data_IF_450518346756
#
_entry.id   IF_450518346756
#
_cell.length_a   1.000
_cell.length_b   1.000
_cell.length_c   1.000
_cell.angle_alpha   90.00
_cell.angle_beta   90.00
_cell.angle_gamma   90.00
#
_symmetry.space_group_name_H-M   'P 1'
#
loop_
_entity.id
_entity.type
_entity.pdbx_description
1 polymer ?
#
# COMPACT_ATOMS: atom_id res chain seq x y z
N UNK A 1 -87.99 -30.95 46.40
CA UNK A 1 -86.96 -31.08 47.07
C UNK A 1 -85.61 -30.62 46.80
N UNK A 2 -85.03 -29.64 46.91
CA UNK A 2 -83.45 -29.81 46.06
C UNK A 2 -83.07 -29.08 47.11
N UNK A 3 -81.81 -29.35 47.79
CA UNK A 3 -80.88 -28.43 48.76
C UNK A 3 -80.32 -27.28 48.08
N UNK A 4 -79.96 -26.33 48.72
CA UNK A 4 -79.27 -24.89 48.68
C UNK A 4 -77.28 -25.85 48.20
N UNK A 5 -76.97 -24.53 47.40
CA UNK A 5 -75.46 -24.65 47.27
C UNK A 5 -74.74 -23.46 47.81
N UNK A 6 -74.13 -23.72 49.06
CA UNK A 6 -73.64 -22.31 49.52
C UNK A 6 -71.86 -22.06 48.70
N UNK A 7 -72.03 -20.91 48.38
CA UNK A 7 -70.88 -20.54 47.41
C UNK A 7 -69.71 -19.96 48.68
N UNK A 8 -68.96 -20.94 48.62
CA UNK A 8 -67.65 -19.66 49.26
C UNK A 8 -66.52 -19.31 48.83
N UNK A 9 -66.55 -17.77 48.68
CA UNK A 9 -65.59 -16.86 47.89
C UNK A 9 -64.13 -17.08 48.12
N UNK A 10 -63.53 -17.98 48.25
CA UNK A 10 -61.63 -17.58 48.39
C UNK A 10 -61.13 -16.08 48.07
N UNK A 11 -60.99 -15.26 48.36
CA UNK A 11 -60.15 -14.55 48.95
C UNK A 11 -58.30 -14.98 48.27
N UNK A 12 -58.42 -14.93 46.90
CA UNK A 12 -56.36 -15.03 46.87
C UNK A 12 -55.86 -13.31 47.01
N UNK A 13 -55.06 -13.29 48.19
CA UNK A 13 -54.41 -12.37 48.58
C UNK A 13 -52.96 -12.40 47.62
N UNK A 14 -53.03 -11.85 46.48
CA UNK A 14 -51.62 -11.55 45.68
C UNK A 14 -50.90 -11.21 46.38
N UNK A 15 -49.20 -12.13 46.22
CA UNK A 15 -48.60 -11.04 46.76
C UNK A 15 -47.51 -10.53 45.35
N UNK A 16 -47.07 -9.54 44.88
CA UNK A 16 -46.35 -8.42 44.15
C UNK A 16 -45.17 -9.13 44.46
N UNK A 17 -44.47 -10.32 44.33
CA UNK A 17 -43.15 -10.29 43.68
C UNK A 17 -42.48 -9.71 42.56
N UNK A 18 -41.81 -8.14 43.33
CA UNK A 18 -41.03 -7.57 42.55
C UNK A 18 -39.73 -8.44 42.11
N UNK A 19 -40.34 -9.27 40.65
CA UNK A 19 -38.89 -9.68 40.19
C UNK A 19 -37.91 -8.72 40.08
N UNK A 20 -36.96 -9.01 40.84
CA UNK A 20 -35.41 -7.92 40.29
C UNK A 20 -34.95 -8.96 39.23
N UNK A 21 -35.54 -8.70 37.79
CA UNK A 21 -34.98 -9.31 36.84
C UNK A 21 -33.50 -8.93 36.53
N UNK A 22 -32.64 -9.43 37.09
CA UNK A 22 -31.14 -9.91 36.95
C UNK A 22 -31.12 -9.47 35.46
N UNK A 23 -30.39 -8.49 34.76
CA UNK A 23 -30.26 -8.34 33.59
C UNK A 23 -28.84 -9.65 33.81
N UNK A 24 -29.47 -10.79 32.97
CA UNK A 24 -28.06 -12.03 32.62
C UNK A 24 -27.11 -10.89 31.90
N UNK A 25 -26.06 -10.41 32.47
CA UNK A 25 -24.87 -10.54 31.55
C UNK A 25 -24.61 -10.88 30.38
N UNK A 26 -25.37 -10.64 29.04
CA UNK A 26 -24.33 -11.49 27.98
C UNK A 26 -23.23 -10.69 28.29
N UNK A 27 -22.23 -12.22 28.72
CA UNK A 27 -20.98 -11.81 28.73
C UNK A 27 -20.28 -11.33 26.80
N UNK A 28 -19.62 -10.13 27.37
CA UNK A 28 -18.84 -9.55 25.93
C UNK A 28 -18.55 -10.71 25.19
N UNK A 29 -18.81 -10.51 23.89
CA UNK A 29 -18.32 -11.39 22.91
C UNK A 29 -16.69 -11.10 22.44
N UNK A 30 -15.89 -12.06 22.02
CA UNK A 30 -14.52 -11.67 21.58
C UNK A 30 -14.20 -10.62 20.63
N UNK A 31 -13.58 -9.81 20.56
CA UNK A 31 -13.31 -9.13 19.60
C UNK A 31 -11.85 -9.46 18.74
N UNK A 32 -12.24 -10.35 17.51
CA UNK A 32 -11.24 -10.59 16.89
C UNK A 32 -11.29 -9.25 15.82
N UNK A 33 -10.04 -8.66 15.41
CA UNK A 33 -9.42 -7.69 15.02
C UNK A 33 -8.62 -8.28 13.91
N UNK A 34 -8.21 -8.12 12.28
CA UNK A 34 -8.03 -8.11 11.51
C UNK A 34 -7.59 -6.85 10.70
N UNK A 35 -5.73 -6.69 10.49
CA UNK A 35 -5.17 -5.53 10.67
C UNK A 35 -3.77 -5.40 9.15
N UNK A 36 -3.81 -4.66 8.63
CA UNK A 36 -3.03 -4.21 7.31
C UNK A 36 -2.60 -3.27 7.80
N UNK A 37 -0.93 -2.74 7.02
CA UNK A 37 -0.53 -1.65 6.67
C UNK A 37 0.37 -1.38 5.45
N UNK A 38 1.19 -0.73 4.90
CA UNK A 38 1.64 -0.17 4.07
C UNK A 38 1.86 -1.32 2.41
N UNK A 39 0.39 -1.36 2.72
CA UNK A 39 0.00 -1.84 1.11
C UNK A 39 0.84 -1.16 0.15
N UNK A 40 1.19 0.03 -0.32
CA UNK A 40 1.48 0.79 -1.11
C UNK A 40 1.48 -0.05 -2.79
N UNK A 41 0.02 0.36 -2.57
CA UNK A 41 -1.09 -0.12 -4.25
C UNK A 41 -0.90 -0.74 -4.23
N UNK A 42 -0.77 -2.19 -3.50
CA UNK A 42 -0.69 -3.41 -4.11
C UNK A 42 -2.30 -4.26 -4.31
N UNK A 43 -2.43 -3.91 -5.59
CA UNK A 43 -3.92 -4.93 -5.55
C UNK A 43 -3.59 -6.44 -5.84
N UNK A 44 -2.87 -6.85 -6.35
CA UNK A 44 -2.16 -8.37 -6.57
C UNK A 44 -1.22 -8.19 -5.94
N UNK A 45 -0.93 -9.95 -6.05
CA UNK A 45 0.75 -9.99 -5.63
C UNK A 45 1.83 -9.53 -6.40
N UNK A 46 3.17 -8.97 -6.09
CA UNK A 46 3.75 -8.23 -6.83
C UNK A 46 5.13 -8.92 -6.94
N UNK A 47 5.79 -8.96 -8.23
CA UNK A 47 6.61 -9.70 -8.51
C UNK A 47 6.75 -10.58 -10.16
N UNK A 48 7.54 -10.94 -10.31
CA UNK A 48 7.84 -11.79 -11.90
C UNK A 48 8.41 -13.13 -11.81
N UNK A 49 8.23 -13.46 -10.91
CA UNK A 49 9.21 -14.49 -10.22
C UNK A 49 8.14 -15.71 -9.24
N UNK A 50 8.44 -17.05 -9.05
CA UNK A 50 7.68 -17.61 -8.34
C UNK A 50 8.04 -17.19 -6.67
N UNK A 51 7.17 -17.84 -5.84
CA UNK A 51 7.41 -17.63 -4.72
C UNK A 51 6.37 -15.91 -4.51
N UNK A 52 5.85 -15.07 -4.55
CA UNK A 52 5.13 -13.88 -5.16
C UNK A 52 4.56 -13.69 -3.54
N UNK A 53 4.38 -12.92 -2.75
CA UNK A 53 3.78 -12.89 -1.22
C UNK A 53 2.94 -11.76 -1.96
N UNK A 54 1.67 -12.02 -0.92
CA UNK A 54 0.90 -10.53 -1.25
C UNK A 54 -0.61 -9.60 -1.79
N UNK A 55 -0.79 -8.90 -2.10
CA UNK A 55 -1.47 -8.57 -2.68
C UNK A 55 -2.83 -8.81 -1.66
N UNK A 56 -4.06 -7.90 -2.24
CA UNK A 56 -5.42 -7.38 -1.59
C UNK A 56 -6.48 -8.89 -1.95
N UNK A 57 -6.13 -9.45 -3.15
CA UNK A 57 -6.62 -10.75 -3.84
C UNK A 57 -6.77 -11.95 -3.21
N UNK A 58 -5.37 -12.16 -2.96
CA UNK A 58 -4.91 -12.93 -1.60
C UNK A 58 -5.59 -12.92 -0.33
N UNK A 59 -5.07 -11.60 0.31
CA UNK A 59 -5.97 -11.09 1.45
C UNK A 59 -7.25 -11.32 1.59
N UNK A 60 -8.11 -11.17 0.70
CA UNK A 60 -9.70 -10.81 0.57
C UNK A 60 -9.74 -12.61 0.89
N UNK A 61 -9.21 -13.60 0.18
CA UNK A 61 -9.24 -15.03 0.36
C UNK A 61 -9.25 -15.33 1.69
N UNK A 62 -8.24 -15.09 2.69
CA UNK A 62 -8.03 -15.62 3.72
C UNK A 62 -8.83 -14.60 4.36
N UNK A 63 -9.13 -13.17 4.49
CA UNK A 63 -10.51 -12.42 5.60
C UNK A 63 -11.97 -13.44 5.11
N UNK A 64 -12.11 -14.04 4.08
CA UNK A 64 -13.56 -14.67 3.52
C UNK A 64 -13.61 -16.31 4.24
N UNK A 65 -12.16 -16.83 4.34
CA UNK A 65 -12.52 -18.16 4.98
C UNK A 65 -12.12 -18.23 6.37
N UNK A 66 -11.75 -16.85 7.12
CA UNK A 66 -10.77 -16.91 8.40
C UNK A 66 -11.47 -16.09 9.26
N UNK A 67 -12.00 -15.15 9.02
CA UNK A 67 -12.62 -13.69 9.74
C UNK A 67 -14.18 -13.78 9.81
N UNK A 68 -14.07 -14.07 11.24
CA UNK A 68 -15.93 -14.22 11.69
C UNK A 68 -16.46 -12.97 11.05
N UNK A 69 -17.86 -12.76 11.01
CA UNK A 69 -18.41 -11.74 10.41
C UNK A 69 -18.38 -10.76 11.32
N UNK A 70 -18.13 -10.81 12.93
CA UNK A 70 -17.97 -9.34 13.96
C UNK A 70 -16.53 -9.58 13.71
N UNK A 71 -15.69 -9.66 12.91
CA UNK A 71 -14.78 -9.06 12.88
C UNK A 71 -14.62 -7.71 12.65
N UNK A 72 -13.03 -7.17 13.48
CA UNK A 72 -12.99 -5.64 13.34
C UNK A 72 -11.95 -5.86 11.90
N UNK A 73 -11.86 -5.14 10.63
CA UNK A 73 -10.85 -4.88 9.75
C UNK A 73 -10.42 -3.46 9.88
N UNK A 74 -9.13 -3.16 10.06
CA UNK A 74 -8.85 -2.17 9.72
C UNK A 74 -6.86 -1.85 9.41
N UNK A 75 -7.05 -0.63 8.69
CA UNK A 75 -5.89 -0.48 8.22
C UNK A 75 -4.97 0.46 8.59
N UNK A 76 -3.46 0.30 8.74
CA UNK A 76 -2.74 1.34 9.85
C UNK A 76 -1.95 2.35 9.13
N UNK A 77 -2.09 2.16 7.72
CA UNK A 77 -1.67 3.27 7.01
C UNK A 77 -1.06 3.18 5.45
N UNK A 78 -0.22 4.46 5.19
CA UNK A 78 0.84 3.52 3.84
C UNK A 78 -0.05 2.92 3.08
N UNK A 79 -1.38 3.01 2.61
CA UNK A 79 -1.82 2.17 1.43
C UNK A 79 -1.51 2.67 0.05
N UNK A 80 -1.35 4.08 0.01
CA UNK A 80 -1.28 4.49 -1.47
C UNK A 80 0.24 4.25 -1.73
N UNK A 81 0.24 3.69 -3.47
CA UNK A 81 1.73 3.82 -4.09
C UNK A 81 2.86 4.79 -4.21
N UNK A 82 1.86 5.59 -4.46
CA UNK A 82 2.84 6.83 -4.96
C UNK A 82 2.06 8.09 -4.91
N UNK A 83 2.79 9.92 -5.62
CA UNK A 83 1.91 10.62 -5.91
C UNK A 83 1.51 11.09 -7.12
N UNK A 84 1.94 10.17 -8.12
CA UNK A 84 1.28 10.39 -9.36
C UNK A 84 0.09 10.04 -10.07
N UNK A 85 -0.21 10.52 -10.85
CA UNK A 85 -1.93 10.36 -11.55
C UNK A 85 -1.84 8.94 -11.47
N UNK A 86 -1.69 8.42 -12.26
CA UNK A 86 -1.92 6.23 -12.10
C UNK A 86 -1.92 5.87 -10.68
N UNK A 87 -1.27 6.47 -9.80
CA UNK A 87 -1.41 6.19 -8.30
C UNK A 87 -2.40 6.52 -7.44
N UNK A 88 -3.04 7.31 -7.80
CA UNK A 88 -4.19 8.01 -7.51
C UNK A 88 -5.30 7.08 -8.32
N UNK A 89 -4.87 6.94 -9.69
CA UNK A 89 -6.30 5.84 -9.65
C UNK A 89 -6.34 4.76 -9.15
N UNK A 90 -5.23 4.04 -9.09
CA UNK A 90 -4.52 2.53 -8.35
C UNK A 90 -5.33 2.48 -6.86
N UNK A 91 -5.15 3.82 -6.49
CA UNK A 91 -5.68 4.05 -4.64
C UNK A 91 -7.11 4.21 -4.92
N UNK A 92 -7.82 4.41 -5.67
CA UNK A 92 -9.35 4.57 -5.96
C UNK A 92 -10.02 2.80 -5.76
N UNK A 93 -9.33 2.13 -6.36
CA UNK A 93 -9.28 0.64 -6.82
C UNK A 93 -8.80 0.13 -5.30
N UNK A 94 -7.99 0.37 -4.90
CA UNK A 94 -7.06 0.07 -3.45
C UNK A 94 -8.70 0.09 -2.28
N UNK A 95 -8.82 1.26 -2.03
CA UNK A 95 -10.32 2.06 -1.42
C UNK A 95 -11.14 1.03 -1.85
N UNK A 96 -11.55 0.68 -2.61
CA UNK A 96 -13.12 0.11 -3.26
C UNK A 96 -12.65 -1.81 -2.44
N UNK A 97 -11.96 -2.29 -3.35
CA UNK A 97 -11.64 -3.46 -2.25
C UNK A 97 -10.97 -3.91 -0.59
N UNK A 98 -10.70 -2.61 -0.05
CA UNK A 98 -10.87 -2.60 0.97
C UNK A 98 -12.57 -2.32 1.40
N UNK A 99 -13.23 -1.80 0.83
CA UNK A 99 -14.82 -1.37 1.19
C UNK A 99 -15.95 -3.05 0.92
N UNK A 100 -14.93 -3.87 -0.19
CA UNK A 100 -15.51 -4.97 -0.50
C UNK A 100 -14.64 -5.83 0.23
N UNK A 101 -14.35 -5.87 1.42
CA UNK A 101 -13.62 -6.69 2.35
C UNK A 101 -14.31 -6.11 3.96
N UNK A 102 -14.92 -5.29 3.73
CA UNK A 102 -15.40 -4.71 5.13
C UNK A 102 -14.59 -4.15 5.77
N UNK A 103 -13.57 -2.96 5.40
CA UNK A 103 -12.83 -2.76 6.61
C UNK A 103 -13.72 -1.21 7.49
N UNK A 104 -13.16 -1.70 8.70
CA UNK A 104 -14.25 -0.31 9.05
C UNK A 104 -13.28 0.91 9.16
N UNK A 105 -12.32 0.98 9.52
CA UNK A 105 -11.38 2.50 9.08
C UNK A 105 -10.08 1.80 8.13
N UNK A 106 -9.92 2.90 7.70
CA UNK A 106 -7.83 2.95 7.49
C UNK A 106 -7.34 4.79 7.91
N UNK A 107 -6.25 4.08 8.54
CA UNK A 107 -5.17 5.59 8.85
C UNK A 107 -4.61 6.07 7.53
N UNK A 108 -4.48 7.35 7.95
CA UNK A 108 -3.18 7.80 6.82
C UNK A 108 -2.17 7.87 7.56
N UNK A 109 -1.16 7.30 6.44
CA UNK A 109 0.13 7.12 6.78
C UNK A 109 0.84 8.38 6.03
N UNK A 110 2.17 8.55 5.98
CA UNK A 110 3.25 9.15 5.48
C UNK A 110 2.71 9.04 3.75
N UNK A 111 2.90 8.03 3.09
CA UNK A 111 2.37 8.28 1.88
C UNK A 111 0.99 9.37 0.97
N UNK A 112 0.51 9.00 2.02
CA UNK A 112 -1.29 9.45 1.93
C UNK A 112 -0.83 11.35 2.04
N UNK A 113 -0.02 11.28 3.10
CA UNK A 113 0.34 13.02 3.65
C UNK A 113 0.65 13.56 2.54
N UNK A 114 1.78 12.78 1.59
CA UNK A 114 1.93 13.53 0.45
C UNK A 114 1.38 14.20 -0.77
N UNK A 115 0.02 13.83 -0.65
CA UNK A 115 -0.80 14.07 -1.64
C UNK A 115 -1.28 15.82 -0.99
N UNK A 116 -1.71 16.49 -1.62
CA UNK A 116 -2.41 17.94 -1.84
C UNK A 116 -3.64 17.86 -0.80
N UNK A 117 -4.11 19.20 0.14
CA UNK A 117 -5.02 19.27 0.41
C UNK A 117 -6.44 18.87 0.15
N UNK A 118 -6.27 19.38 -1.31
CA UNK A 118 -7.49 19.53 -2.64
C UNK A 118 -7.23 17.64 -2.92
N UNK A 119 -6.66 16.88 -2.91
CA UNK A 119 -6.55 15.25 -3.41
C UNK A 119 -6.93 14.77 -2.49
N UNK A 120 -6.60 14.83 -0.95
CA UNK A 120 -7.16 14.11 0.11
C UNK A 120 -8.55 14.74 0.51
N UNK A 121 -9.04 15.81 0.49
CA UNK A 121 -10.31 16.15 0.52
C UNK A 121 -11.42 15.65 -0.51
N UNK A 122 -10.59 15.35 -1.71
CA UNK A 122 -11.31 14.75 -2.86
C UNK A 122 -11.72 13.35 -2.37
N UNK A 123 -10.37 12.90 -1.98
CA UNK A 123 -10.22 11.17 -1.79
C UNK A 123 -11.45 10.77 -0.31
N UNK A 124 -11.25 11.68 0.78
CA UNK A 124 -12.22 12.01 1.71
C UNK A 124 -13.90 11.74 0.93
N UNK A 125 -14.07 12.62 0.32
CA UNK A 125 -15.60 12.55 -0.31
C UNK A 125 -15.81 11.33 -1.20
N UNK A 126 -15.31 10.63 -1.84
CA UNK A 126 -15.76 9.26 -2.56
C UNK A 126 -14.81 8.29 -2.05
N UNK A 127 -14.28 8.14 -1.01
CA UNK A 127 -13.95 6.68 -0.59
C UNK A 127 -15.28 5.91 -0.07
N UNK A 128 -15.23 5.00 -0.31
CA UNK A 128 -16.30 4.24 0.23
C UNK A 128 -16.13 3.44 1.57
N UNK A 129 -14.98 3.56 2.03
CA UNK A 129 -14.33 3.15 3.36
C UNK A 129 -13.81 4.68 3.92
N UNK A 130 -14.90 4.68 5.44
CA UNK A 130 -13.88 5.80 6.40
C UNK A 130 -12.12 5.85 6.54
N UNK A 131 -11.93 6.97 6.38
CA UNK A 131 -10.26 7.38 6.27
C UNK A 131 -10.32 8.23 7.52
N UNK A 132 -9.20 7.67 8.20
CA UNK A 132 -8.95 8.40 9.84
C UNK A 132 -7.80 9.05 9.68
N UNK A 133 -7.60 10.25 10.42
CA UNK A 133 -6.65 10.90 11.13
C UNK A 133 -7.02 12.44 11.87
N UNK A 134 -6.61 12.10 13.09
CA UNK A 134 -6.32 13.40 14.53
C UNK A 134 -5.58 14.21 13.99
N UNK A 135 -4.72 14.15 13.57
CA UNK A 135 -4.12 15.17 13.43
C UNK A 135 -3.36 16.09 11.96
N UNK A 136 -3.96 15.25 11.09
CA UNK A 136 -3.73 16.32 9.62
C UNK A 136 -4.35 16.62 9.30
N UNK A 137 -4.16 18.26 9.41
CA UNK A 137 -4.68 20.08 9.28
C UNK A 137 -5.17 20.07 7.80
N UNK A 138 -5.69 20.79 7.12
CA UNK A 138 -6.06 21.63 6.49
C UNK A 138 -5.34 22.84 6.68
N UNK A 139 -4.23 23.71 6.47
CA UNK A 139 -3.13 24.72 6.79
C UNK A 139 -4.16 25.79 6.43
N UNK A 140 -4.98 26.04 5.64
CA UNK A 140 -5.73 27.30 5.55
C UNK A 140 -6.85 27.33 6.67
N UNK A 141 -7.36 26.15 6.96
CA UNK A 141 -8.78 26.44 7.98
C UNK A 141 -8.37 25.71 9.13
N UNK A 142 -7.64 25.10 9.47
CA UNK A 142 -6.88 24.29 10.56
C UNK A 142 -7.61 23.16 11.08
N UNK A 143 -8.48 22.79 10.12
CA UNK A 143 -9.40 21.56 10.54
C UNK A 143 -9.14 20.36 10.18
N UNK A 144 -9.14 19.24 11.04
CA UNK A 144 -8.72 18.06 10.41
C UNK A 144 -9.42 17.80 9.11
N UNK A 145 -8.53 16.95 7.87
CA UNK A 145 -9.26 16.97 6.86
C UNK A 145 -10.06 16.02 7.04
N UNK A 146 -9.57 14.26 7.71
CA UNK A 146 -10.07 13.48 7.80
C UNK A 146 -10.79 13.83 9.36
N UNK A 147 -11.73 12.48 8.98
CA UNK A 147 -12.00 12.33 10.67
C UNK A 147 -11.40 11.44 11.52
N UNK A 148 -11.32 12.32 13.04
CA UNK A 148 -10.17 11.58 13.72
C UNK A 148 -9.96 10.98 14.24
N UNK A 149 -11.63 9.92 14.60
CA UNK A 149 -11.87 8.62 15.00
C UNK A 149 -12.79 8.44 13.98
N UNK A 150 -13.30 6.81 15.24
CA UNK A 150 -14.44 6.01 14.51
C UNK A 150 -14.80 5.50 15.91
N UNK A 151 -16.30 5.15 16.16
CA UNK A 151 -16.89 4.46 17.15
C UNK A 151 -17.18 3.21 16.60
N UNK A 152 -17.25 1.89 16.48
CA UNK A 152 -17.99 1.24 15.64
C UNK A 152 -18.26 0.02 17.15
N UNK A 153 -19.83 -1.01 17.15
CA UNK A 153 -19.71 -1.91 17.94
C UNK A 153 -19.48 -3.43 17.14
N UNK A 154 -18.35 -4.08 18.49
CA UNK A 154 -18.27 -5.66 17.85
C UNK A 154 -18.08 -6.04 19.38
N UNK A 155 -19.00 -7.62 19.15
CA UNK A 155 -18.93 -8.46 20.06
C UNK A 155 -20.05 -7.59 21.39
N UNK A 156 -20.84 -6.80 21.03
CA UNK A 156 -21.50 -5.75 22.05
C UNK A 156 -20.94 -5.04 22.89
N UNK A 157 -19.41 -5.10 22.28
CA UNK A 157 -18.29 -3.70 22.94
C UNK A 157 -18.37 -2.63 21.62
N UNK A 158 -18.16 -1.38 22.16
CA UNK A 158 -18.19 -0.15 21.65
C UNK A 158 -16.43 0.45 22.11
N UNK A 159 -16.05 0.17 20.34
CA UNK A 159 -14.81 0.28 20.01
C UNK A 159 -14.52 1.52 19.58
N UNK A 160 -13.87 2.60 20.34
CA UNK A 160 -13.35 3.21 19.21
C UNK A 160 -11.79 3.42 18.54
N UNK A 161 -11.86 3.96 17.50
CA UNK A 161 -10.58 3.76 16.40
C UNK A 161 -10.25 5.02 16.82
N UNK A 162 -8.81 5.32 16.65
CA UNK A 162 -8.26 6.62 16.06
C UNK A 162 -7.13 6.74 15.63
N UNK A 163 -7.00 7.13 14.79
CA UNK A 163 -6.19 7.31 13.39
C UNK A 163 -4.81 8.42 13.48
N UNK A 164 -3.60 7.96 13.82
CA UNK A 164 -2.70 9.27 14.14
C UNK A 164 -1.18 8.94 12.79
N UNK A 165 -1.34 10.02 12.22
CA UNK A 165 0.14 10.48 11.55
C UNK A 165 1.14 11.05 12.23
N UNK A 166 1.93 10.10 11.72
CA UNK A 166 3.80 10.59 12.19
C UNK A 166 4.34 11.38 11.42
N UNK A 167 4.41 12.15 11.64
CA UNK A 167 5.27 13.60 10.52
C UNK A 167 6.39 13.23 10.81
N UNK A 168 7.55 12.43 11.38
CA UNK A 168 9.02 12.44 10.81
C UNK A 168 9.11 11.84 9.73
N UNK A 169 10.08 12.36 8.87
CA UNK A 169 10.67 12.03 8.24
C UNK A 169 9.55 12.54 6.65
N UNK A 170 8.69 13.22 6.83
CA UNK A 170 7.82 14.03 5.94
C UNK A 170 8.79 14.76 5.30
N UNK A 171 8.94 16.24 5.80
CA UNK A 171 9.66 17.07 5.79
C UNK A 171 9.19 17.90 4.96
N UNK A 172 9.78 18.30 3.75
CA UNK A 172 9.19 18.94 2.69
C UNK A 172 8.10 18.06 1.30
N UNK A 173 8.24 16.78 1.92
CA UNK A 173 7.80 15.84 1.31
C UNK A 173 5.93 16.06 1.74
N UNK A 174 5.96 17.04 2.81
CA UNK A 174 4.31 17.35 3.31
C UNK A 174 3.74 17.62 1.79
N UNK A 175 2.29 17.42 1.43
CA UNK A 175 1.34 17.72 0.61
C UNK A 175 0.99 19.44 0.72
N UNK A 176 1.48 19.92 0.04
CA UNK A 176 0.71 21.32 -0.51
C UNK A 176 -0.81 21.41 -0.01
N UNK A 177 -0.84 22.58 1.15
CA UNK A 177 -1.90 23.21 1.97
C UNK A 177 -2.33 22.29 3.35
N UNK A 178 -1.07 21.30 3.86
CA UNK A 178 -1.58 20.49 4.71
C UNK A 178 -0.52 21.07 6.22
N UNK A 179 -1.02 20.49 7.26
CA UNK A 179 -0.17 21.12 8.29
C UNK A 179 -0.67 19.47 9.29
N UNK A 180 0.65 19.25 10.22
CA UNK A 180 0.32 18.22 11.00
C UNK A 180 0.52 18.51 12.61
N UNK A 181 -0.26 18.53 12.81
CA UNK A 181 -0.20 18.68 14.64
C UNK A 181 0.56 17.82 15.75
N UNK A 182 0.91 17.89 16.48
CA UNK A 182 2.23 17.44 17.32
C UNK A 182 1.06 16.31 17.72
N UNK A 183 1.51 14.91 17.83
CA UNK A 183 0.94 13.45 17.81
C UNK A 183 0.04 13.59 19.56
N UNK A 184 0.77 13.77 20.50
CA UNK A 184 0.46 13.90 21.79
C UNK A 184 -0.59 15.08 21.82
N UNK A 185 -0.71 16.07 21.67
CA UNK A 185 -1.58 17.05 21.89
C UNK A 185 -2.47 16.59 21.03
N UNK A 186 -2.75 16.43 19.62
CA UNK A 186 -4.03 15.59 18.55
C UNK A 186 -4.61 14.46 19.57
N UNK A 187 -3.81 13.33 20.14
CA UNK A 187 -3.85 12.03 20.88
C UNK A 187 -4.78 12.33 21.95
N UNK A 188 -4.84 13.68 23.39
CA UNK A 188 -4.89 13.50 24.16
C UNK A 188 -6.24 14.36 23.90
N UNK A 189 -6.45 15.29 22.94
CA UNK A 189 -8.11 15.94 22.46
C UNK A 189 -8.75 15.05 21.93
N UNK A 190 -8.27 14.21 21.37
CA UNK A 190 -9.09 13.07 20.97
C UNK A 190 -9.57 11.77 22.26
N UNK A 191 -8.70 11.74 22.64
CA UNK A 191 -9.13 10.49 23.78
C UNK A 191 -10.45 11.14 24.68
N UNK A 192 -10.03 12.74 25.08
CA UNK A 192 -11.14 13.50 26.07
C UNK A 192 -12.94 13.12 25.59
N UNK A 193 -12.60 12.90 24.11
CA UNK A 193 -13.64 12.61 23.08
C UNK A 193 -14.03 11.44 23.01
N UNK A 194 -13.16 10.64 23.19
CA UNK A 194 -13.29 9.06 22.39
C UNK A 194 -13.79 8.21 23.93
N UNK A 195 -13.18 8.41 24.39
CA UNK A 195 -12.89 7.68 26.25
C UNK A 195 -14.38 7.73 26.79
N UNK A 196 -15.32 8.47 26.91
CA UNK A 196 -16.43 8.58 27.34
C UNK A 196 -17.51 7.45 26.71
N UNK A 197 -17.39 7.13 25.69
CA UNK A 197 -18.67 7.01 24.94
C UNK A 197 -17.75 5.50 24.50
N UNK A 198 -17.10 5.06 24.84
CA UNK A 198 -16.22 3.74 24.12
C UNK A 198 -15.69 2.60 25.75
N UNK A 199 -15.71 1.11 25.25
CA UNK A 199 -15.67 0.34 26.50
C UNK A 199 -13.90 -0.53 25.92
N UNK A 200 -13.57 -0.04 24.11
CA UNK A 200 -12.12 -0.59 24.07
C UNK A 200 -11.97 0.85 23.07
N UNK A 201 -10.48 1.06 23.10
CA UNK A 201 -9.75 2.25 22.31
C UNK A 201 -8.77 1.60 21.82
N UNK A 202 -8.75 1.85 20.42
CA UNK A 202 -7.93 1.08 19.43
C UNK A 202 -7.16 2.63 18.80
N UNK A 203 -6.09 2.11 19.02
CA UNK A 203 -5.02 3.53 18.22
C UNK A 203 -4.49 2.75 17.00
N UNK A 204 -4.76 2.95 15.81
CA UNK A 204 -3.53 2.84 14.62
C UNK A 204 -2.59 4.22 14.02
N UNK A 205 -1.24 3.58 14.32
CA UNK A 205 -0.36 4.67 13.53
C UNK A 205 0.81 4.22 13.38
N UNK A 206 1.13 4.62 12.35
CA UNK A 206 1.96 4.04 11.26
C UNK A 206 3.44 4.69 11.79
N UNK A 207 4.13 3.84 12.81
CA UNK A 207 5.20 4.67 13.24
C UNK A 207 6.30 3.46 13.53
N UNK A 208 7.62 3.82 13.99
CA UNK A 208 8.28 3.20 14.84
C UNK A 208 8.17 2.82 15.97
N UNK A 209 8.53 1.54 16.61
CA UNK A 209 8.27 0.49 17.62
C UNK A 209 8.80 1.93 18.98
N UNK A 210 9.50 2.33 18.62
CA UNK A 210 10.01 3.13 19.91
C UNK A 210 9.29 4.46 20.09
N UNK A 211 8.09 4.94 19.47
CA UNK A 211 7.48 5.76 19.57
C UNK A 211 5.86 5.26 19.72
N UNK A 212 5.34 4.01 19.37
CA UNK A 212 4.56 3.07 20.00
C UNK A 212 5.01 3.05 21.45
N UNK A 213 6.15 2.90 21.85
CA UNK A 213 6.34 2.50 23.28
C UNK A 213 5.97 3.55 24.03
N UNK A 214 6.25 4.98 23.63
CA UNK A 214 6.49 6.44 23.87
C UNK A 214 4.64 6.61 24.48
N UNK A 215 4.27 6.30 23.38
CA UNK A 215 2.42 6.63 23.04
C UNK A 215 1.74 5.69 24.14
N UNK A 216 2.34 4.27 24.34
CA UNK A 216 1.76 3.61 25.48
C UNK A 216 2.22 3.98 26.58
N UNK A 217 3.43 4.62 26.94
CA UNK A 217 3.51 4.98 28.04
C UNK A 217 2.54 6.45 28.75
N UNK A 218 2.43 7.35 27.82
CA UNK A 218 2.16 8.10 27.95
C UNK A 218 0.33 8.16 28.01
N UNK A 219 -0.20 7.61 27.38
CA UNK A 219 -1.34 7.06 26.91
C UNK A 219 -2.06 6.07 27.74
N UNK A 220 -1.87 5.53 28.88
CA UNK A 220 -2.59 4.24 29.53
C UNK A 220 -4.24 4.22 29.56
N UNK A 221 -4.91 5.41 28.89
CA UNK A 221 -6.00 5.02 28.51
C UNK A 221 -6.46 4.12 27.30
N UNK A 222 -5.60 4.13 26.33
CA UNK A 222 -5.51 3.18 25.24
C UNK A 222 -4.67 1.75 25.66
N UNK A 223 -5.85 0.78 25.11
CA UNK A 223 -6.04 -0.88 25.14
C UNK A 223 -5.07 -1.06 24.23
N UNK A 224 -5.16 -0.88 22.94
CA UNK A 224 -4.87 -1.74 22.00
C UNK A 224 -3.71 -0.44 21.26
N UNK A 225 -2.49 -0.96 20.81
CA UNK A 225 -2.28 -0.13 19.87
C UNK A 225 -1.37 -0.36 18.78
N UNK A 226 -1.79 -0.43 17.48
CA UNK A 226 -1.56 -1.17 16.19
C UNK A 226 -0.48 -0.13 15.17
N UNK A 227 0.46 -0.90 15.48
CA UNK A 227 1.78 -0.15 14.47
C UNK A 227 1.82 -0.60 13.14
N UNK A 228 2.69 -0.16 12.16
CA UNK A 228 3.38 -0.10 11.27
C UNK A 228 4.51 -0.02 10.79
N UNK A 229 5.47 0.77 9.69
CA UNK A 229 6.78 1.24 9.85
C UNK A 229 7.76 0.66 10.84
N UNK A 230 7.90 -0.97 10.33
CA UNK A 230 8.64 -1.41 11.17
C UNK A 230 9.46 -2.14 10.42
N UNK A 231 10.97 -2.67 11.06
CA UNK A 231 12.00 -3.72 9.49
C UNK A 231 10.96 -5.04 9.39
N UNK A 232 10.12 -5.51 10.48
CA UNK A 232 9.62 -7.01 10.50
C UNK A 232 8.84 -6.75 11.52
N UNK A 233 7.30 -7.74 10.82
CA UNK A 233 6.39 -8.05 11.74
C UNK A 233 6.64 -8.27 13.39
N UNK A 234 5.67 -8.39 14.11
CA UNK A 234 6.24 -8.60 16.14
C UNK A 234 5.96 -10.48 15.74
N UNK A 235 7.21 -10.89 16.33
CA UNK A 235 6.79 -12.10 16.49
C UNK A 235 5.80 -12.58 17.53
N UNK A 236 6.17 -11.66 18.68
CA UNK A 236 5.44 -11.56 20.16
C UNK A 236 4.69 -10.36 20.14
N UNK A 237 3.47 -10.59 20.86
CA UNK A 237 2.06 -9.39 21.68
C UNK A 237 3.37 -8.45 22.37
N UNK A 238 3.36 -7.38 22.34
CA UNK A 238 4.32 -6.72 23.57
C UNK A 238 3.28 -5.82 24.12
N UNK A 239 3.29 -6.32 25.60
CA UNK A 239 2.70 -5.57 26.72
C UNK A 239 3.35 -4.12 27.28
N UNK A 240 2.54 -2.99 27.59
CA UNK A 240 3.64 -1.56 27.88
C UNK A 240 2.29 -1.20 28.97
N UNK A 241 2.45 -1.17 30.02
CA UNK A 241 1.78 -0.54 30.77
C UNK A 241 0.36 -1.43 30.70
N UNK A 242 -0.67 -0.08 30.72
CA UNK A 242 -2.22 -1.09 29.77
C UNK A 242 -2.58 -1.42 28.57
N UNK A 243 -1.37 -0.96 27.72
CA UNK A 243 -1.51 -0.75 26.32
C UNK A 243 -0.78 -2.23 26.01
N UNK A 244 -1.78 -3.10 25.02
CA UNK A 244 -1.12 -4.05 23.84
C UNK A 244 -0.92 -3.64 22.94
N UNK A 245 0.65 -3.67 21.97
CA UNK A 245 1.37 -3.08 21.08
C UNK A 245 1.54 -4.33 20.43
N UNK A 246 0.89 -4.26 18.79
CA UNK A 246 1.29 -5.17 17.83
C UNK A 246 1.02 -4.39 16.25
N UNK A 247 1.87 -5.19 15.79
CA UNK A 247 2.84 -4.23 14.70
C UNK A 247 2.89 -5.04 13.58
N UNK A 248 2.46 -4.88 12.16
CA UNK A 248 2.51 -5.84 10.70
C UNK A 248 3.53 -4.82 10.03
N UNK A 249 4.04 -5.48 9.06
CA UNK A 249 4.77 -4.88 8.05
C UNK A 249 4.99 -5.23 6.94
N UNK A 250 5.39 -5.24 5.55
CA UNK A 250 5.99 -5.74 4.86
C UNK A 250 4.97 -5.93 3.24
N UNK A 251 4.73 -4.61 2.94
CA UNK A 251 4.23 -4.44 1.78
C UNK A 251 2.69 -5.52 1.37
N UNK A 252 1.65 -5.15 2.62
CA UNK A 252 0.40 -6.33 2.51
C UNK A 252 1.14 -7.34 1.83
N UNK A 253 2.00 -8.24 2.20
CA UNK A 253 2.40 -9.51 2.48
C UNK A 253 2.27 -10.25 3.48
N UNK A 254 1.61 -9.28 4.75
CA UNK A 254 1.15 -10.10 6.03
C UNK A 254 0.08 -9.59 6.50
N UNK A 255 -0.85 -10.19 7.20
CA UNK A 255 -2.06 -9.80 8.16
C UNK A 255 -1.66 -10.10 9.20
N UNK A 256 -2.22 -9.00 9.97
CA UNK A 256 -1.87 -9.09 11.85
C UNK A 256 -3.44 -9.80 12.35
N UNK A 257 -3.67 -10.17 13.05
CA UNK A 257 -5.00 -11.25 13.62
C UNK A 257 -4.42 -10.89 15.02
N UNK A 258 -5.47 -10.24 15.61
CA UNK A 258 -5.42 -10.37 17.15
C UNK A 258 -6.46 -10.22 17.71
N UNK A 259 -6.93 -11.57 18.63
CA UNK A 259 -8.00 -12.11 19.26
C UNK A 259 -8.59 -11.68 20.81
N UNK A 260 -9.19 -10.61 21.25
CA UNK A 260 -9.42 -10.44 22.69
C UNK A 260 -10.90 -10.36 22.93
N UNK A 261 -10.57 -10.90 24.44
CA UNK A 261 -11.69 -11.00 24.91
C UNK A 261 -11.88 -9.75 26.02
N UNK A 262 -12.83 -8.66 25.93
CA UNK A 262 -13.05 -7.53 26.47
C UNK A 262 -13.46 -7.63 28.22
N UNK A 263 -13.01 -7.06 29.00
CA UNK A 263 -13.71 -7.47 30.40
C UNK A 263 -14.12 -6.45 31.05
N UNK A 264 -15.42 -5.74 31.28
CA UNK A 264 -15.64 -4.84 31.78
C UNK A 264 -15.17 -4.42 32.92
N UNK A 265 -13.96 -2.97 32.83
CA UNK A 265 -13.56 -2.98 34.41
C UNK A 265 -12.27 -3.45 34.77
N UNK A 266 -11.79 -4.32 33.99
CA UNK A 266 -10.61 -5.09 34.21
C UNK A 266 -9.48 -5.28 33.12
N UNK A 267 -8.41 -5.75 32.78
CA UNK A 267 -7.48 -5.91 31.75
C UNK A 267 -8.21 -6.62 30.99
N UNK A 268 -7.68 -7.01 29.54
CA UNK A 268 -7.95 -7.25 27.77
C UNK A 268 -7.20 -8.42 28.16
N UNK A 269 -7.96 -9.99 28.22
CA UNK A 269 -7.36 -11.00 27.51
C UNK A 269 -7.27 -11.22 26.01
N UNK A 270 -6.19 -11.73 26.34
CA UNK A 270 -5.52 -11.85 24.73
C UNK A 270 -5.87 -13.62 24.09
N UNK A 271 -6.65 -14.02 23.26
CA UNK A 271 -6.96 -14.89 23.14
C UNK A 271 -6.28 -15.65 21.69
N UNK A 272 -5.58 -14.90 21.68
CA UNK A 272 -4.95 -15.10 20.38
C UNK A 272 -4.43 -14.11 19.44
N UNK A 273 -3.34 -14.85 19.15
CA UNK A 273 -2.33 -13.01 18.20
C UNK A 273 -1.73 -13.98 17.11
N UNK A 274 -1.69 -13.49 16.02
CA UNK A 274 -0.74 -14.05 14.83
C UNK A 274 -0.60 -13.27 13.77
N UNK A 275 0.53 -13.48 12.90
CA UNK A 275 1.07 -12.65 12.03
C UNK A 275 0.94 -13.95 10.37
N UNK A 276 0.07 -13.77 10.11
CA UNK A 276 -0.40 -14.35 8.74
C UNK A 276 0.51 -14.15 7.93
N UNK A 277 1.26 -14.68 6.85
CA UNK A 277 1.69 -14.86 5.42
C UNK A 277 0.97 -14.75 4.20
N UNK A 278 1.00 -13.58 3.56
CA UNK A 278 0.08 -13.80 2.32
C UNK A 278 0.76 -15.18 0.99
N UNK A 279 0.90 -16.15 1.13
CA UNK A 279 1.62 -16.66 0.66
C UNK A 279 0.79 -17.15 -1.06
N UNK A 280 1.94 -17.63 -1.97
CA UNK A 280 1.65 -18.13 -3.27
C UNK A 280 0.83 -19.49 -3.17
N UNK A 281 0.33 -20.19 -2.40
CA UNK A 281 -0.18 -21.05 -2.12
C UNK A 281 -1.51 -20.84 -2.25
N UNK A 282 -2.11 -19.43 -1.26
CA UNK A 282 -3.31 -18.82 -1.55
C UNK A 282 -3.84 -18.20 -2.57
N UNK A 283 -5.16 -19.13 -3.31
CA UNK A 283 -5.27 -17.94 -4.55
C UNK A 283 -5.99 -17.06 -4.26
N UNK A 284 -6.17 -16.27 -5.21
CA UNK A 284 -6.14 -14.73 -5.66
C UNK A 284 -8.06 -14.66 -5.59
N UNK A 285 -8.65 -13.92 -5.09
CA UNK A 285 -10.05 -13.76 -5.51
C UNK A 285 -10.50 -12.95 -6.71
N UNK A 286 -11.33 -14.06 -7.61
CA UNK A 286 -11.49 -13.45 -8.34
C UNK A 286 -12.35 -11.74 -8.79
N UNK A 287 -12.94 -12.13 -7.97
CA UNK A 287 -13.47 -10.51 -7.66
C UNK A 287 -12.26 -9.36 -7.92
N UNK A 288 -11.60 -9.50 -6.83
CA UNK A 288 -10.61 -8.28 -6.91
C UNK A 288 -9.62 -8.55 -7.98
N UNK A 289 -9.13 -9.64 -8.37
CA UNK A 289 -8.44 -10.00 -9.72
C UNK A 289 -9.00 -9.18 -11.18
N UNK A 290 -10.29 -9.30 -10.93
CA UNK A 290 -11.13 -8.52 -11.61
C UNK A 290 -10.87 -7.20 -11.63
N UNK A 291 -10.67 -6.72 -10.68
CA UNK A 291 -10.85 -5.31 -10.32
C UNK A 291 -9.60 -4.56 -10.26
N UNK A 292 -8.80 -5.66 -10.35
CA UNK A 292 -6.77 -5.24 -10.74
C UNK A 292 -6.88 -5.45 -12.24
N UNK A 293 -7.80 -6.24 -12.93
CA UNK A 293 -7.51 -5.64 -14.69
C UNK A 293 -8.68 -4.38 -14.22
N UNK A 294 -9.45 -4.21 -14.59
CA UNK A 294 -10.52 -2.84 -14.61
C UNK A 294 -9.41 -1.82 -14.01
N UNK A 295 -8.47 -1.88 -13.60
CA UNK A 295 -7.79 -0.59 -13.06
C UNK A 295 -6.74 -0.52 -14.21
N UNK A 296 -5.97 -1.21 -14.51
CA UNK A 296 -5.24 -1.65 -15.82
C UNK A 296 -5.86 -1.07 -16.88
N UNK A 297 -7.14 -1.43 -17.10
CA UNK A 297 -8.32 -0.68 -18.22
C UNK A 297 -8.04 0.90 -18.27
N UNK A 298 -8.49 1.31 -17.05
CA UNK A 298 -9.06 2.84 -17.23
C UNK A 298 -7.36 3.11 -17.25
N UNK A 299 -6.15 2.82 -16.70
CA UNK A 299 -5.17 3.47 -16.76
C UNK A 299 -4.62 3.06 -17.99
N UNK A 300 -5.08 2.36 -19.30
CA UNK A 300 -4.74 1.84 -20.68
C UNK A 300 -5.59 3.47 -21.39
N UNK A 301 -7.01 3.49 -21.09
CA UNK A 301 -7.78 4.20 -21.25
C UNK A 301 -7.10 5.81 -20.96
N UNK A 302 -7.06 6.28 -19.83
CA UNK A 302 -6.36 7.38 -19.43
C UNK A 302 -5.24 8.25 -19.88
N UNK A 303 -5.58 9.38 -20.81
CA UNK A 303 -3.90 10.12 -20.58
C UNK A 303 -3.16 10.48 -19.40
N UNK A 304 -2.46 9.93 -19.34
CA UNK A 304 -1.28 10.30 -17.89
C UNK A 304 -0.28 11.47 -17.95
N UNK A 305 -0.48 12.61 -17.13
CA UNK A 305 0.63 13.21 -17.02
C UNK A 305 2.12 12.92 -17.29
N UNK A 306 2.57 11.56 -17.06
CA UNK A 306 3.82 10.60 -17.80
C UNK A 306 3.90 10.36 -18.90
N UNK A 307 2.86 10.55 -19.12
CA UNK A 307 2.68 10.72 -20.80
C UNK A 307 3.12 11.62 -21.80
N UNK A 308 2.70 13.12 -20.90
CA UNK A 308 3.20 14.34 -21.55
C UNK A 308 4.60 14.70 -21.63
N UNK A 309 4.98 14.84 -23.19
CA UNK A 309 6.06 15.66 -22.88
C UNK A 309 6.91 16.61 -22.63
N UNK A 310 5.93 17.49 -22.23
CA UNK A 310 6.11 18.29 -21.55
C UNK A 310 6.71 18.37 -20.18
N UNK A 311 6.04 17.37 -19.21
CA UNK A 311 6.38 17.06 -18.20
C UNK A 311 7.66 16.11 -17.82
N UNK A 312 8.10 15.61 -19.01
CA UNK A 312 9.34 14.81 -18.97
C UNK A 312 10.80 15.71 -18.82
N UNK A 313 11.50 15.24 -18.00
CA UNK A 313 12.85 15.74 -17.91
C UNK A 313 13.46 15.93 -18.80
N UNK A 314 14.44 16.55 -19.70
CA UNK A 314 15.58 16.57 -20.81
C UNK A 314 16.34 15.71 -20.49
N UNK A 315 16.54 14.37 -21.37
CA UNK A 315 18.01 14.00 -21.21
C UNK A 315 18.94 14.36 -21.88
N UNK A 316 19.66 14.44 -20.33
CA UNK A 316 21.21 14.91 -20.66
C UNK A 316 21.65 13.60 -20.25
N UNK A 317 22.91 13.57 -21.37
CA UNK A 317 24.21 12.66 -21.15
C UNK A 317 24.95 13.57 -20.09
N UNK A 318 26.03 13.01 -19.18
CA UNK A 318 26.79 13.18 -18.47
C UNK A 318 28.07 14.30 -19.29
N UNK A 319 28.21 15.21 -18.73
CA UNK A 319 29.09 15.76 -19.60
C UNK A 319 29.20 16.18 -21.28
N UNK A 320 27.91 15.80 -21.72
CA UNK A 320 27.61 16.70 -23.45
C UNK A 320 26.13 17.79 -23.03
N UNK A 321 26.72 18.90 -23.16
CA UNK A 321 25.53 20.22 -22.73
C UNK A 321 23.93 20.37 -23.73
N UNK A 322 24.25 19.19 -24.76
CA UNK A 322 23.41 18.89 -25.74
C UNK A 322 22.02 17.60 -25.28
N UNK A 323 21.03 18.10 -25.53
CA UNK A 323 20.15 16.96 -24.92
C UNK A 323 20.01 15.90 -26.48
N UNK A 324 20.84 14.44 -25.95
CA UNK A 324 20.53 13.43 -26.70
C UNK A 324 19.03 12.58 -27.36
N UNK A 325 18.62 12.00 -27.83
CA UNK A 325 17.40 10.96 -27.95
C UNK A 325 17.72 9.86 -27.88
N UNK A 326 16.96 8.93 -27.73
CA UNK A 326 16.81 7.49 -28.13
C UNK A 326 16.76 6.87 -29.48
N UNK A 327 17.18 6.18 -29.77
CA UNK A 327 17.59 5.88 -31.33
C UNK A 327 16.65 4.37 -31.73
N UNK A 328 16.73 3.64 -30.84
CA UNK A 328 16.65 2.34 -30.52
C UNK A 328 17.21 1.25 -30.61
N UNK A 329 17.05 -0.33 -30.31
CA UNK A 329 18.19 -1.15 -30.49
C UNK A 329 18.23 -1.41 -31.87
N UNK A 330 17.87 -1.28 -32.60
CA UNK A 330 17.94 -1.74 -33.77
C UNK A 330 18.93 -0.74 -34.25
N UNK A 331 19.07 0.46 -34.44
CA UNK A 331 20.39 1.17 -34.56
C UNK A 331 21.22 0.80 -34.23
N UNK A 332 21.22 0.68 -33.39
CA UNK A 332 23.06 -0.04 -32.51
C UNK A 332 23.24 -1.25 -33.23
N UNK A 333 22.35 -2.16 -33.26
CA UNK A 333 23.13 -3.80 -33.60
C UNK A 333 23.62 -3.06 -35.71
N UNK A 334 23.58 -2.68 -35.73
CA UNK A 334 24.13 -2.35 -37.71
C UNK A 334 25.41 -2.24 -37.11
N UNK A 335 25.97 -1.65 -36.21
CA UNK A 335 27.23 -1.25 -35.88
C UNK A 335 28.08 -2.92 -34.90
N UNK A 336 26.95 -3.07 -33.66
CA UNK A 336 27.30 -3.59 -32.80
C UNK A 336 26.81 -5.20 -32.74
N UNK A 337 26.74 -5.92 -33.74
CA UNK A 337 26.46 -7.05 -34.26
C UNK A 337 26.56 -7.94 -33.18
N UNK A 338 27.84 -8.83 -32.56
CA UNK A 338 27.82 -9.12 -31.43
C UNK A 338 27.86 -8.93 -29.95
N UNK A 339 27.28 -7.57 -30.10
CA UNK A 339 26.07 -7.13 -28.78
C UNK A 339 24.72 -7.68 -28.97
N UNK A 340 24.02 -7.03 -30.23
CA UNK A 340 23.04 -7.69 -30.54
C UNK A 340 22.74 -8.74 -30.61
N UNK A 341 23.44 -9.76 -31.12
CA UNK A 341 23.27 -11.32 -30.53
C UNK A 341 23.08 -11.69 -29.10
N UNK A 342 23.97 -10.86 -28.24
CA UNK A 342 24.01 -11.12 -26.42
C UNK A 342 22.76 -10.73 -26.50
N UNK A 343 22.45 -9.26 -26.86
CA UNK A 343 20.88 -8.85 -25.91
C UNK A 343 20.01 -9.99 -26.81
N UNK A 344 19.79 -10.29 -28.06
CA UNK A 344 18.41 -10.86 -28.49
C UNK A 344 18.35 -12.53 -28.04
N UNK A 345 19.39 -13.05 -27.27
CA UNK A 345 19.51 -13.98 -26.97
C UNK A 345 18.74 -13.37 -25.21
N UNK A 346 18.74 -12.82 -24.21
CA UNK A 346 18.40 -12.72 -23.08
C UNK A 346 16.99 -12.14 -22.86
N UNK A 347 16.43 -12.37 -22.05
CA UNK A 347 15.49 -11.28 -21.36
C UNK A 347 15.38 -10.33 -21.82
N UNK A 348 15.91 -9.75 -21.80
CA UNK A 348 15.75 -8.25 -21.76
C UNK A 348 14.89 -7.80 -23.11
N UNK A 349 15.35 -8.67 -24.26
CA UNK A 349 14.54 -8.04 -25.41
C UNK A 349 13.52 -8.97 -25.40
N UNK A 350 12.58 -9.47 -24.85
CA UNK A 350 11.37 -9.61 -24.76
C UNK A 350 10.95 -9.60 -23.56
N UNK A 351 10.96 -7.98 -22.29
CA UNK A 351 10.70 -7.51 -22.00
C UNK A 351 9.60 -7.12 -22.22
N UNK A 352 8.63 -6.58 -22.68
CA UNK A 352 7.21 -6.32 -22.92
C UNK A 352 6.42 -7.47 -23.67
N UNK A 353 6.61 -8.53 -24.10
CA UNK A 353 5.95 -9.45 -24.46
C UNK A 353 5.52 -9.95 -22.92
N UNK A 354 6.56 -10.29 -22.06
CA UNK A 354 5.75 -10.91 -20.41
C UNK A 354 4.49 -9.99 -20.01
N UNK A 355 4.96 -8.56 -20.00
CA UNK A 355 4.00 -7.59 -19.44
C UNK A 355 2.28 -7.66 -20.54
N UNK A 356 2.28 -7.79 -22.11
CA UNK A 356 1.28 -8.29 -22.61
C UNK A 356 0.57 -9.19 -21.85
N UNK A 357 1.59 -10.64 -21.62
CA UNK A 357 0.52 -11.43 -21.04
C UNK A 357 0.42 -11.96 -20.35
N UNK A 358 0.26 -10.33 -19.29
CA UNK A 358 -0.63 -10.73 -18.33
C UNK A 358 -1.16 -9.03 -18.05
N UNK A 359 -1.37 -8.50 -19.17
CA UNK A 359 -2.25 -7.17 -19.40
C UNK A 359 -1.48 -6.31 -18.59
N UNK A 360 -0.41 -5.90 -18.10
CA UNK A 360 0.45 -5.17 -17.71
C UNK A 360 1.01 -3.99 -18.20
N UNK A 361 0.82 -4.22 -19.71
CA UNK A 361 1.60 -3.73 -20.67
C UNK A 361 1.37 -1.82 -21.14
N UNK A 362 0.15 -1.54 -19.96
CA UNK A 362 -0.12 -0.01 -20.10
C UNK A 362 -0.15 0.42 -18.44
N UNK A 363 0.32 -0.67 -17.74
CA UNK A 363 1.12 0.03 -16.00
C UNK A 363 2.03 0.99 -16.14
N UNK A 364 1.82 2.18 -16.02
CA UNK A 364 3.53 2.57 -16.11
C UNK A 364 4.79 2.10 -14.89
N UNK A 365 3.92 1.70 -13.46
CA UNK A 365 4.88 0.95 -12.72
C UNK A 365 5.76 -0.77 -13.34
N UNK A 366 5.11 -1.11 -14.43
CA UNK A 366 5.30 -2.28 -15.03
C UNK A 366 6.66 -1.52 -16.38
N UNK A 367 5.77 -0.77 -17.64
CA UNK A 367 6.40 -0.16 -18.33
C UNK A 367 7.46 0.57 -18.19
N UNK A 368 7.79 1.05 -17.10
CA UNK A 368 8.93 2.23 -16.73
C UNK A 368 10.07 1.13 -17.01
N UNK A 369 10.54 -0.08 -16.15
CA UNK A 369 11.02 -1.45 -16.39
C UNK A 369 11.45 -1.77 -17.76
N UNK A 370 10.18 -2.30 -18.41
CA UNK A 370 10.31 -3.34 -19.48
C UNK A 370 10.10 -2.49 -20.98
N UNK A 371 10.49 -0.99 -21.15
CA UNK A 371 10.84 -0.63 -22.46
C UNK A 371 11.93 0.45 -21.96
N UNK A 372 12.69 1.11 -23.21
CA UNK A 372 13.44 2.17 -23.42
C UNK A 372 12.99 3.60 -22.78
N UNK A 373 13.50 4.36 -21.93
CA UNK A 373 13.61 5.59 -22.26
C UNK A 373 11.76 5.78 -21.32
N UNK A 374 11.09 5.16 -21.01
CA UNK A 374 9.59 5.66 -20.52
C UNK A 374 10.10 6.72 -19.33
N UNK A 375 8.67 7.97 -19.63
CA UNK A 375 8.69 9.06 -18.87
C UNK A 375 10.02 9.89 -19.36
N UNK A 376 10.89 9.87 -20.74
CA UNK A 376 11.74 10.46 -21.16
C UNK A 376 11.28 11.38 -22.68
N UNK A 377 11.74 12.61 -22.62
CA UNK A 377 10.95 13.03 -24.02
C UNK A 377 11.12 12.27 -25.35
N UNK A 378 12.05 11.75 -25.38
CA UNK A 378 12.32 10.75 -26.69
C UNK A 378 12.22 9.27 -26.73
N UNK A 379 11.92 9.16 -25.70
CA UNK A 379 12.05 7.62 -24.82
C UNK A 379 10.57 6.96 -25.61
N UNK A 380 10.22 5.38 -24.86
CA UNK A 380 8.63 4.88 -24.85
C UNK A 380 7.29 6.00 -24.84
N UNK A 381 6.75 5.85 -25.85
CA UNK A 381 5.53 6.29 -25.38
C UNK A 381 4.23 5.43 -25.67
N UNK A 382 3.30 5.08 -24.59
CA UNK A 382 2.35 4.02 -25.20
C UNK A 382 1.34 4.63 -25.78
N UNK A 383 1.42 5.46 -26.75
CA UNK A 383 0.31 6.28 -27.51
C UNK A 383 0.81 5.16 -29.16
N UNK A 384 1.83 4.88 -28.68
CA UNK A 384 2.52 4.18 -30.17
C UNK A 384 2.80 2.87 -29.97
N UNK A 385 2.56 2.12 -29.05
CA UNK A 385 2.52 1.09 -28.91
C UNK A 385 3.07 0.20 -29.08
N UNK A 386 3.50 0.21 -30.32
CA UNK A 386 4.90 -0.65 -31.05
C UNK A 386 5.87 0.54 -32.05
N UNK A 387 6.32 0.75 -30.94
CA UNK A 387 8.06 1.63 -31.51
C UNK A 387 8.99 0.69 -31.38
N UNK A 388 9.97 0.96 -32.17
CA UNK A 388 11.76 0.66 -31.21
C UNK A 388 12.07 0.84 -29.98
N UNK A 389 11.29 1.48 -29.33
CA UNK A 389 11.64 1.53 -27.76
C UNK A 389 11.08 0.69 -27.01
N UNK A 390 10.11 -0.64 -27.46
CA UNK A 390 9.84 -1.85 -26.63
C UNK A 390 11.17 -2.32 -26.43
N UNK A 391 10.66 -3.08 -24.99
CA UNK A 391 11.78 -3.73 -24.65
C UNK A 391 12.54 -3.09 -23.78
N UNK A 392 13.73 -3.65 -23.27
CA UNK A 392 14.78 -3.51 -22.44
C UNK A 392 16.02 -3.57 -23.28
N UNK A 393 15.98 -2.35 -23.98
CA UNK A 393 17.27 -1.95 -25.22
C UNK A 393 18.08 -2.04 -24.74
N UNK A 394 19.24 -1.61 -25.79
CA UNK A 394 20.46 -0.87 -25.59
C UNK A 394 20.77 -0.01 -24.45
N UNK A 395 19.75 1.50 -24.94
CA UNK A 395 19.71 2.44 -24.26
C UNK A 395 18.89 2.42 -22.77
N UNK A 396 19.03 1.45 -22.43
CA UNK A 396 18.20 1.32 -20.94
C UNK A 396 19.05 1.17 -20.11
N UNK A 397 20.36 0.48 -20.33
CA UNK A 397 21.90 0.54 -20.02
C UNK A 397 22.37 1.58 -20.04
N UNK A 398 22.37 1.85 -21.23
CA UNK A 398 23.70 3.01 -21.92
C UNK A 398 23.67 4.48 -21.96
N UNK A 399 22.02 4.50 -21.78
CA UNK A 399 21.27 5.97 -22.18
C UNK A 399 21.46 6.26 -23.31
N UNK A 400 20.67 7.53 -23.75
CA UNK A 400 20.33 7.85 -25.12
C UNK A 400 21.32 7.95 -26.26
N UNK A 401 21.17 7.28 -27.25
CA UNK A 401 22.07 6.80 -28.50
C UNK A 401 22.54 7.71 -28.95
N UNK A 402 21.63 9.29 -29.55
CA UNK A 402 21.64 9.60 -31.19
C UNK A 402 23.38 10.38 -31.03
N UNK A 403 23.71 10.77 -30.03
CA UNK A 403 25.20 11.38 -30.59
C UNK A 403 26.32 10.51 -30.22
N UNK A 404 26.01 9.42 -29.97
CA UNK A 404 27.01 8.31 -30.47
C UNK A 404 27.02 7.87 -32.09
N UNK A 405 25.65 7.81 -32.44
CA UNK A 405 25.00 7.77 -33.75
C UNK A 405 25.59 8.89 -34.49
N UNK A 406 25.34 10.25 -34.28
CA UNK A 406 25.99 11.23 -35.18
C UNK A 406 27.54 11.55 -35.36
N UNK A 407 28.29 11.17 -34.22
CA UNK A 407 29.50 11.04 -33.86
C UNK A 407 30.41 10.05 -35.30
N UNK A 408 29.93 8.36 -35.10
CA UNK A 408 29.95 7.65 -35.66
C UNK A 408 30.02 7.89 -37.10
N UNK A 409 28.50 8.49 -37.74
CA UNK A 409 28.42 9.21 -38.75
C UNK A 409 29.21 10.19 -39.58
N UNK A 410 30.29 10.38 -39.08
CA UNK A 410 31.25 11.56 -39.63
C UNK A 410 30.91 13.58 -38.68
N UNK A 411 30.28 13.57 -37.76
CA UNK A 411 30.13 14.57 -36.98
C UNK A 411 31.22 14.71 -36.28
N UNK A 412 32.07 15.52 -36.59
CA UNK A 412 33.84 15.83 -35.12
C UNK A 412 33.32 16.60 -34.32
N UNK A 413 32.42 17.09 -34.66
CA UNK A 413 32.24 18.50 -33.43
C UNK A 413 32.23 17.73 -31.85
N UNK A 414 31.34 16.24 -31.87
CA UNK A 414 30.97 15.53 -30.89
C UNK A 414 31.83 14.56 -30.42
N UNK A 415 32.33 14.93 -29.16
CA UNK A 415 33.12 13.85 -28.96
C UNK A 415 32.80 13.11 -27.15
N UNK A 416 31.88 12.15 -27.85
CA UNK A 416 31.11 11.14 -26.78
C UNK A 416 31.76 9.63 -26.79
N UNK A 417 32.18 8.81 -25.43
CA UNK A 417 32.04 7.53 -24.89
C UNK A 417 31.44 7.30 -23.99
N UNK A 418 30.78 6.09 -23.99
CA UNK A 418 30.14 5.44 -22.65
C UNK A 418 30.81 5.34 -21.67
N UNK A 419 30.35 5.30 -20.13
CA UNK A 419 31.34 4.45 -19.36
C UNK A 419 30.74 3.32 -19.32
N UNK A 420 31.85 2.53 -18.77
CA UNK A 420 31.81 1.05 -17.76
C UNK A 420 30.26 1.26 -17.90
N UNK A 421 29.26 -0.06 -17.41
CA UNK A 421 28.44 -0.66 -16.43
C UNK A 421 28.79 -1.08 -15.62
N UNK A 422 27.58 -0.60 -14.17
CA UNK A 422 28.03 -1.15 -13.10
C UNK A 422 26.65 -2.12 -12.63
N UNK A 423 26.97 -2.83 -10.81
CA UNK A 423 25.68 -3.32 -10.79
C UNK A 423 24.36 -2.43 -10.40
N UNK A 424 25.03 -0.72 -10.25
CA UNK A 424 23.73 0.26 -10.18
C UNK A 424 22.67 0.45 -10.92
N UNK A 425 23.59 0.52 -12.09
CA UNK A 425 22.75 0.29 -13.88
C UNK A 425 21.87 -0.72 -13.93
N UNK A 426 21.78 -1.81 -12.97
CA UNK A 426 21.28 -3.37 -13.24
C UNK A 426 20.24 -3.15 -11.93
N UNK A 427 20.65 -2.24 -11.06
CA UNK A 427 19.86 -2.40 -9.91
C UNK A 427 18.54 -1.23 -10.16
N UNK A 428 18.42 -0.19 -11.04
CA UNK A 428 17.42 0.32 -11.90
C UNK A 428 15.94 -0.32 -12.14
N UNK A 429 16.20 -1.23 -12.73
CA UNK A 429 15.24 -2.52 -12.27
C UNK A 429 14.99 -3.49 -11.73
N UNK A 430 16.25 -4.05 -11.49
CA UNK A 430 16.96 -5.33 -10.69
C UNK A 430 16.47 -5.07 -9.10
N UNK A 431 15.55 -4.35 -8.54
CA UNK A 431 15.62 -4.29 -7.10
C UNK A 431 14.18 -4.69 -6.16
N UNK A 432 13.90 -4.68 -5.16
CA UNK A 432 13.12 -5.23 -3.69
C UNK A 432 12.10 -6.14 -4.40
N UNK A 433 11.15 -6.31 -4.80
CA UNK A 433 10.16 -7.52 -5.01
C UNK A 433 9.92 -7.67 -7.03
N UNK A 434 10.24 -6.66 -7.85
CA UNK A 434 10.07 -6.53 -8.87
C UNK A 434 11.37 -7.39 -10.02
N UNK A 435 11.98 -7.91 -8.95
CA UNK A 435 13.19 -8.91 -9.02
C UNK A 435 13.36 -10.19 -8.28
N UNK A 436 13.86 -10.96 -8.55
CA UNK A 436 14.40 -12.17 -7.76
C UNK A 436 15.68 -11.28 -7.24
N UNK A 437 16.26 -11.79 -6.17
CA UNK A 437 17.46 -11.30 -5.37
C UNK A 437 18.82 -11.18 -6.69
N UNK A 438 19.05 -10.17 -6.52
CA UNK A 438 19.93 -9.66 -7.61
C UNK A 438 21.34 -9.63 -7.32
N UNK A 439 22.19 -10.71 -7.69
CA UNK A 439 23.44 -11.32 -7.91
C UNK A 439 24.04 -10.94 -8.83
N UNK A 440 25.40 -9.55 -8.38
CA UNK A 440 25.85 -9.45 -9.73
C UNK A 440 27.07 -10.16 -10.76
N UNK A 441 27.62 -11.71 -9.81
CA UNK A 441 28.04 -12.10 -10.65
C UNK A 441 26.98 -13.22 -11.30
N UNK A 442 25.82 -13.39 -11.18
CA UNK A 442 24.85 -14.27 -12.04
C UNK A 442 24.11 -13.84 -13.09
N UNK A 443 23.64 -12.26 -13.41
CA UNK A 443 23.09 -11.80 -13.57
C UNK A 443 24.29 -10.90 -14.59
N UNK A 444 25.22 -10.52 -14.44
CA UNK A 444 26.08 -9.74 -15.61
C UNK A 444 26.68 -10.85 -16.29
N UNK A 445 26.84 -11.93 -16.20
CA UNK A 445 27.47 -13.18 -16.92
C UNK A 445 26.52 -13.25 -18.72
N UNK A 446 25.06 -13.28 -18.23
CA UNK A 446 23.94 -13.54 -18.84
C UNK A 446 23.90 -11.93 -20.03
N UNK A 447 24.52 -11.16 -19.86
CA UNK A 447 24.10 -9.87 -21.06
C UNK A 447 25.21 -9.46 -20.79
N UNK A 448 26.28 -9.66 -20.52
CA UNK A 448 27.97 -8.64 -21.07
C UNK A 448 28.67 -9.43 -22.52
N UNK A 449 28.70 -8.14 -22.96
CA UNK A 449 29.30 -8.50 -24.05
C UNK A 449 30.59 -7.91 -24.07
N UNK A 450 31.45 -7.81 -25.00
CA UNK A 450 32.92 -7.19 -25.88
C UNK A 450 32.66 -5.98 -26.69
N UNK A 451 33.75 -5.52 -26.73
CA UNK A 451 34.04 -4.11 -27.15
C UNK A 451 33.38 -5.10 -28.92
N UNK A 452 33.05 -4.68 -29.78
CA UNK A 452 33.10 -4.86 -31.33
C UNK A 452 34.46 -4.61 -32.34
N UNK A 453 35.11 -5.59 -32.15
CA UNK A 453 36.26 -5.85 -33.41
C UNK A 453 36.07 -4.79 -34.58
N UNK A 454 37.57 -4.01 -34.51
CA UNK A 454 37.58 -2.86 -35.21
C UNK A 454 36.94 -3.07 -37.13
N UNK A 455 36.11 -2.66 -37.15
CA UNK A 455 35.45 -3.02 -38.52
C UNK A 455 36.30 -2.58 -39.42
N UNK A 456 36.37 -3.55 -40.57
CA UNK A 456 37.55 -3.19 -41.90
C UNK A 456 37.09 -1.93 -42.77
#
# INVERSE_FOLDING_TARGET
>A
MKPARTSFTLLALGALLCGCGGRSGSGALDVPIYFTCDTRGRLEPCGCFTGQYGGLTRLKTVLDAEAPAGALRVDIGDAIGGREDYDLIQYRYLLRAYAAMKYDALNIGQREAQLSAAQLRKLRSSSPVPILSANLLDKGTRKPIFDPSRIVVRGGCRVGIIGLLDPRGLGEDLGAGLEVEGMESALARELAEVRPKTDLIILLAFTDEETLGRLADQFYEIQVILGGKVSQPAQELRRRNRSLIYFVTNESRALGILQLHPHPGAALDVVGNEIRLLRDEIPQDPALSQMAQDYRDEVRRTRLAVDDPANAAADIVPGVRTAASYVGSGRCVECHKTAGETWAKSGHARGFASLSERKADADPKCIGCHTTGFGAPSGYRREFGRDKLVDVGCESCHGPGSLHVKQREGDKTLSFSYRPLDAGDCKKCHYGEFSRPFYWHEFWPVIKHGKEPPQP
#
